data_IF_762546053330
#
_entry.id   IF_762546053330
#
_cell.length_a   1.000
_cell.length_b   1.000
_cell.length_c   1.000
_cell.angle_alpha   90.00
_cell.angle_beta   90.00
_cell.angle_gamma   90.00
#
_symmetry.space_group_name_H-M   'P 1'
#
loop_
_entity.id
_entity.type
_entity.pdbx_description
1 polymer ?
#
# COMPACT_ATOMS: atom_id res chain seq x y z
N UNK A 1 -7.81 -0.85 -4.99
CA UNK A 1 -8.29 -0.67 -4.03
C UNK A 1 -9.37 -0.11 -3.02
N UNK A 2 -10.44 -1.74 -2.61
CA UNK A 2 -11.62 -0.76 -2.06
C UNK A 2 -10.98 -0.91 -0.60
N UNK A 3 -11.64 0.35 -0.41
CA UNK A 3 -11.41 1.18 1.50
C UNK A 3 -12.43 0.68 2.01
N UNK A 4 -13.54 -0.07 1.43
CA UNK A 4 -14.82 0.00 2.11
C UNK A 4 -15.68 -1.33 1.57
N UNK A 5 -15.59 -2.39 2.96
CA UNK A 5 -16.61 -2.75 3.54
C UNK A 5 -17.18 -2.77 4.10
N UNK A 6 -17.91 -1.55 3.71
CA UNK A 6 -19.05 -0.45 4.15
C UNK A 6 -20.78 -1.40 4.46
N UNK A 7 -20.55 -2.36 3.97
CA UNK A 7 -22.15 -3.25 3.74
C UNK A 7 -21.90 -4.17 5.41
N UNK A 8 -20.42 -4.75 5.73
CA UNK A 8 -20.34 -5.32 6.97
C UNK A 8 -19.92 -4.85 8.28
N UNK A 9 -19.31 -3.23 8.03
CA UNK A 9 -18.76 -2.55 8.74
C UNK A 9 -17.50 -3.47 9.78
N UNK A 10 -16.28 -3.96 8.72
CA UNK A 10 -15.48 -4.51 8.90
C UNK A 10 -14.32 -3.55 8.84
N UNK A 11 -13.75 -2.53 10.05
CA UNK A 11 -12.69 -2.13 9.61
C UNK A 11 -11.57 -2.76 9.07
N UNK A 12 -11.11 -2.85 8.22
CA UNK A 12 -9.57 -3.03 7.87
C UNK A 12 -8.60 -2.54 8.59
N UNK A 13 -8.83 -2.62 9.71
CA UNK A 13 -7.68 -1.55 10.49
C UNK A 13 -6.26 -1.84 10.88
N UNK A 14 -6.21 -2.79 10.09
CA UNK A 14 -4.71 -3.88 10.05
C UNK A 14 -4.15 -3.40 8.98
N UNK A 15 -4.67 -2.92 7.82
CA UNK A 15 -4.20 -2.47 6.59
C UNK A 15 -3.68 -1.06 6.28
N UNK A 16 -2.38 -0.25 6.31
CA UNK A 16 -1.71 0.90 5.95
C UNK A 16 -1.47 1.15 4.17
N UNK A 17 -2.28 2.06 3.63
CA UNK A 17 -2.07 2.07 1.87
C UNK A 17 -1.77 3.79 2.40
N UNK A 18 0.14 3.56 1.31
CA UNK A 18 0.85 4.87 1.30
C UNK A 18 1.14 5.12 -0.10
N UNK A 19 0.69 5.94 -0.66
CA UNK A 19 1.10 6.37 -2.08
C UNK A 19 2.41 6.97 -1.99
N UNK A 20 3.65 6.56 -2.35
CA UNK A 20 4.84 7.04 -2.53
C UNK A 20 5.25 7.82 -3.45
N UNK A 21 5.70 9.03 -3.42
CA UNK A 21 6.38 10.05 -4.31
C UNK A 21 7.34 9.40 -5.45
N UNK A 22 8.40 8.55 -5.12
CA UNK A 22 9.20 7.70 -6.10
C UNK A 22 9.17 6.19 -5.48
N UNK A 23 9.91 5.56 -6.41
CA UNK A 23 10.04 4.32 -6.06
C UNK A 23 11.12 3.96 -4.78
N UNK A 24 12.13 5.24 -4.66
CA UNK A 24 12.96 5.16 -3.68
C UNK A 24 12.67 5.44 -2.25
N UNK A 25 11.35 6.43 -2.28
CA UNK A 25 10.51 6.58 -1.38
C UNK A 25 9.68 5.48 -0.72
N UNK A 26 9.45 4.69 -2.07
CA UNK A 26 8.60 3.81 -1.84
C UNK A 26 9.32 2.27 -0.61
N UNK A 27 10.83 1.97 -1.14
CA UNK A 27 11.78 1.61 -0.93
C UNK A 27 12.33 1.73 0.92
N UNK A 28 12.05 3.16 1.41
CA UNK A 28 12.46 3.29 2.45
C UNK A 28 11.52 3.64 3.33
N UNK A 29 9.81 3.31 2.97
CA UNK A 29 8.79 3.10 4.04
C UNK A 29 8.41 1.46 3.66
N UNK A 30 8.82 0.60 2.67
CA UNK A 30 9.10 -0.98 3.26
C UNK A 30 10.56 -1.11 4.21
N UNK A 31 11.03 -0.64 4.20
CA UNK A 31 11.96 -0.69 5.36
C UNK A 31 11.43 0.01 6.78
N UNK A 32 10.73 0.67 6.72
CA UNK A 32 10.14 1.40 8.20
C UNK A 32 8.79 0.31 8.63
N UNK A 33 8.76 -0.52 7.82
CA UNK A 33 7.47 -1.93 8.05
C UNK A 33 8.27 -3.03 9.01
N UNK A 34 9.63 -3.12 9.29
CA UNK A 34 10.02 -4.03 9.88
C UNK A 34 10.44 -3.91 11.43
N UNK A 35 10.67 -2.45 11.54
CA UNK A 35 10.33 -2.12 13.36
C UNK A 35 9.13 -2.14 13.45
N UNK A 36 8.19 -1.71 12.19
CA UNK A 36 6.31 -1.81 13.16
C UNK A 36 6.41 -2.84 13.35
N UNK A 37 6.68 -4.06 13.01
CA UNK A 37 6.57 -5.50 12.73
C UNK A 37 5.22 -6.11 12.00
N UNK A 38 5.24 -5.00 11.03
CA UNK A 38 4.07 -5.18 10.04
C UNK A 38 4.48 -6.98 9.22
N UNK A 39 3.27 -7.90 9.24
CA UNK A 39 3.48 -9.22 8.86
C UNK A 39 3.88 -9.28 7.52
N UNK A 40 2.88 -8.35 6.65
CA UNK A 40 3.32 -8.21 5.10
C UNK A 40 3.39 -6.60 4.65
N UNK A 41 4.48 -6.51 3.40
CA UNK A 41 4.11 -5.31 3.28
C UNK A 41 4.64 -5.39 1.52
N UNK A 42 3.85 -4.93 1.19
CA UNK A 42 4.03 -4.81 -0.52
C UNK A 42 4.02 -3.60 -1.32
N UNK A 43 4.49 -3.73 -2.06
CA UNK A 43 5.43 -2.83 -3.16
C UNK A 43 4.99 -2.61 -4.65
N UNK A 44 3.61 -2.46 -5.20
CA UNK A 44 3.05 -2.34 -6.01
C UNK A 44 3.84 -1.89 -7.53
N UNK A 45 4.65 -2.09 -8.43
CA UNK A 45 4.79 -2.19 -10.02
C UNK A 45 4.11 -1.37 -10.86
N UNK A 46 4.04 -0.55 -11.87
CA UNK A 46 3.03 0.04 -12.74
C UNK A 46 2.12 -0.91 -13.27
N UNK A 47 2.24 -1.56 -13.81
CA UNK A 47 1.45 -2.63 -14.54
C UNK A 47 -0.06 -3.54 -13.40
N UNK A 48 0.67 -3.29 -11.61
CA UNK A 48 -0.54 -3.50 -10.65
C UNK A 48 -1.05 -2.15 -10.30
N UNK A 49 0.15 -1.10 -10.35
CA UNK A 49 -0.92 0.35 -10.28
C UNK A 49 -2.09 0.74 -11.22
N UNK A 50 -1.68 0.40 -12.31
CA UNK A 50 -2.77 0.26 -13.19
C UNK A 50 -4.46 -0.41 -12.93
N UNK A 51 -4.31 -1.31 -12.57
CA UNK A 51 -5.13 -2.07 -12.59
C UNK A 51 -5.94 -1.96 -10.72
N UNK A 52 -4.73 -1.25 -9.89
CA UNK A 52 -5.85 -1.01 -8.20
C UNK A 52 -6.22 0.52 -8.23
N UNK A 53 -5.48 1.61 -9.07
CA UNK A 53 -6.15 3.13 -8.68
C UNK A 53 -6.74 3.82 -10.21
N UNK A 54 -6.43 2.98 -11.35
CA UNK A 54 -6.70 3.48 -12.80
C UNK A 54 -6.70 4.65 -13.25
N UNK A 55 -5.22 4.09 -13.16
CA UNK A 55 -4.42 5.32 -13.50
C UNK A 55 -3.38 6.05 -12.44
N UNK A 56 -1.66 6.01 -12.98
CA UNK A 56 -0.75 6.83 -11.92
C UNK A 56 0.18 7.21 -12.21
N UNK A 57 0.82 8.10 -12.11
CA UNK A 57 1.93 8.69 -12.74
C UNK A 57 2.99 7.54 -12.55
N UNK A 58 3.68 7.85 -13.73
CA UNK A 58 5.03 6.41 -13.69
C UNK A 58 5.98 6.41 -12.44
N UNK A 59 6.38 7.62 -12.07
CA UNK A 59 6.85 7.69 -11.04
C UNK A 59 6.25 6.85 -9.46
N UNK A 60 5.33 7.43 -9.38
CA UNK A 60 4.59 6.94 -7.89
C UNK A 60 4.65 5.39 -7.96
N UNK A 61 4.66 5.21 -6.38
CA UNK A 61 4.16 3.66 -6.14
C UNK A 61 3.14 3.72 -4.94
N UNK A 62 2.50 2.37 -4.81
CA UNK A 62 2.09 2.09 -3.83
C UNK A 62 2.38 1.35 -2.85
N UNK A 63 2.87 1.66 -1.81
CA UNK A 63 3.08 0.70 -0.32
C UNK A 63 1.47 0.26 0.15
N UNK A 64 1.64 -0.72 0.21
CA UNK A 64 0.52 -1.69 1.42
C UNK A 64 1.37 -2.51 2.67
N UNK A 65 1.23 -2.11 3.84
CA UNK A 65 1.44 -2.77 5.47
C UNK A 65 0.32 -3.47 5.73
N UNK A 66 0.82 -4.84 6.59
CA UNK A 66 -0.54 -5.24 7.22
C UNK A 66 -0.14 -6.00 8.75
N UNK A 67 -0.87 -5.87 9.47
CA UNK A 67 -0.96 -6.52 11.01
C UNK A 67 -1.73 -7.54 11.19
N UNK A 68 -1.52 -8.32 11.89
CA UNK A 68 -2.68 -9.24 12.44
C UNK A 68 -2.10 -9.83 13.37
#
# INVERSE_FOLDING_TARGET
IKLRDLAENIYNVDTLYILAVDKAAAQRLAALAEPWLADSVEIYNDEDMDAHLGGCDEDLRLVTMWWD
#
